data_IF_938691677097
#
_entry.id   IF_938691677097
#
_cell.length_a   1.000
_cell.length_b   1.000
_cell.length_c   1.000
_cell.angle_alpha   90.00
_cell.angle_beta   90.00
_cell.angle_gamma   90.00
#
_symmetry.space_group_name_H-M   'P 1'
#
loop_
_entity.id
_entity.type
_entity.pdbx_description
1 polymer ?
#
# COMPACT_ATOMS: atom_id res chain seq x y z
N UNK A 1 3.02 5.90 -28.53
CA UNK A 1 2.61 4.95 -27.72
C UNK A 1 4.03 4.24 -27.37
N UNK A 2 4.18 4.48 -25.62
CA UNK A 2 5.42 3.81 -24.99
C UNK A 2 5.55 2.48 -24.91
N UNK A 3 6.29 1.90 -24.95
CA UNK A 3 6.67 0.27 -24.97
C UNK A 3 7.19 0.16 -23.55
N UNK A 4 6.72 -0.76 -22.62
CA UNK A 4 7.65 -1.18 -21.39
C UNK A 4 7.82 -2.83 -21.94
N UNK A 5 8.43 -3.50 -21.52
CA UNK A 5 8.52 -4.99 -21.26
C UNK A 5 7.94 -5.45 -19.90
N UNK A 6 7.34 -6.53 -19.55
CA UNK A 6 6.81 -7.15 -19.13
C UNK A 6 8.12 -7.61 -17.35
N UNK A 7 9.22 -7.43 -17.87
CA UNK A 7 10.26 -7.68 -17.02
C UNK A 7 10.47 -6.24 -16.45
N UNK A 8 10.57 -5.14 -16.76
CA UNK A 8 10.48 -3.81 -16.65
C UNK A 8 9.04 -3.12 -15.79
N UNK A 9 7.86 -3.72 -16.27
CA UNK A 9 6.49 -3.24 -15.78
C UNK A 9 6.35 -4.15 -14.26
N UNK A 10 6.27 -5.62 -14.15
CA UNK A 10 5.94 -6.49 -13.57
C UNK A 10 6.60 -6.17 -12.25
N UNK A 11 8.00 -6.46 -11.69
CA UNK A 11 8.59 -6.19 -10.29
C UNK A 11 7.84 -5.02 -9.46
N UNK A 12 7.83 -5.40 -8.33
CA UNK A 12 7.41 -4.46 -6.90
C UNK A 12 8.23 -3.54 -7.24
N UNK A 13 9.46 -3.67 -7.39
CA UNK A 13 10.68 -2.60 -7.04
C UNK A 13 10.82 -1.31 -8.50
N UNK A 14 9.49 -2.02 -9.58
CA UNK A 14 9.96 -0.96 -11.34
C UNK A 14 9.24 0.14 -11.12
N UNK A 15 10.49 0.94 -11.81
CA UNK A 15 10.33 2.55 -11.59
C UNK A 15 9.69 3.27 -12.79
N UNK A 16 9.05 2.82 -13.55
CA UNK A 16 8.38 3.29 -15.08
C UNK A 16 7.20 3.89 -14.01
N UNK A 17 6.56 5.27 -14.48
CA UNK A 17 5.63 5.67 -13.77
C UNK A 17 4.72 5.27 -14.48
N UNK A 18 4.03 4.65 -15.43
CA UNK A 18 3.06 4.42 -16.27
C UNK A 18 3.35 3.34 -16.63
N UNK A 19 4.12 2.06 -16.28
CA UNK A 19 3.91 0.45 -16.53
C UNK A 19 3.75 -0.29 -15.89
N UNK A 20 1.76 0.23 -15.09
CA UNK A 20 1.07 -0.45 -15.21
C UNK A 20 0.10 -1.28 -15.46
N UNK A 21 -0.25 -2.42 -15.13
CA UNK A 21 -0.77 -3.39 -15.75
C UNK A 21 -2.29 -3.09 -15.19
N UNK A 22 -2.67 -2.58 -14.21
CA UNK A 22 -4.11 -2.55 -14.04
C UNK A 22 -4.39 -1.09 -13.18
N UNK A 23 -3.91 0.18 -13.80
CA UNK A 23 -4.20 1.28 -13.75
C UNK A 23 -5.24 2.08 -15.08
N UNK A 24 -6.26 2.84 -14.53
CA UNK A 24 -7.52 3.23 -15.11
C UNK A 24 -7.32 4.44 -15.52
N UNK A 25 -6.99 5.61 -14.62
CA UNK A 25 -7.57 6.57 -14.40
C UNK A 25 -6.36 7.50 -15.16
N UNK A 26 -6.52 8.79 -15.28
CA UNK A 26 -5.75 9.47 -15.79
C UNK A 26 -3.77 9.27 -15.37
N UNK A 27 -3.74 9.49 -14.08
CA UNK A 27 -2.34 9.04 -13.53
C UNK A 27 -2.68 8.20 -12.15
N UNK A 28 -1.69 7.30 -11.86
CA UNK A 28 -1.66 6.41 -11.29
C UNK A 28 -2.36 7.07 -9.59
N UNK A 29 -1.98 8.21 -8.84
CA UNK A 29 -1.78 8.86 -7.88
C UNK A 29 -4.02 9.55 -7.62
N UNK A 30 -4.37 9.57 -8.69
CA UNK A 30 -5.66 10.42 -9.00
C UNK A 30 -6.80 9.03 -8.62
N UNK A 31 -5.96 8.07 -9.58
CA UNK A 31 -6.86 6.85 -9.39
C UNK A 31 -6.59 6.22 -8.42
N UNK A 32 -5.77 6.44 -7.30
CA UNK A 32 -5.97 5.85 -5.64
C UNK A 32 -6.48 6.43 -4.83
N UNK A 33 -7.30 8.00 -5.42
CA UNK A 33 -7.59 8.68 -4.37
C UNK A 33 -9.30 8.15 -4.91
N UNK A 34 -9.50 8.29 -6.11
CA UNK A 34 -10.81 7.80 -6.87
C UNK A 34 -11.36 6.52 -6.49
N UNK A 35 -10.48 5.66 -5.96
CA UNK A 35 -10.58 3.99 -5.49
C UNK A 35 -11.12 4.51 -4.55
N UNK A 36 -10.25 4.59 -3.28
CA UNK A 36 -10.36 4.99 -2.05
C UNK A 36 -11.88 5.57 -1.64
N UNK A 37 -12.29 6.68 -2.28
CA UNK A 37 -14.03 7.36 -2.45
C UNK A 37 -14.66 6.26 -2.87
N UNK A 38 -14.78 5.48 -3.96
CA UNK A 38 -15.80 4.18 -4.34
C UNK A 38 -15.79 3.24 -3.15
N UNK A 39 -14.69 3.08 -2.67
CA UNK A 39 -14.14 1.55 -1.66
C UNK A 39 -15.00 2.37 -0.44
N UNK A 40 -14.85 3.62 -0.03
CA UNK A 40 -15.22 4.07 1.48
C UNK A 40 -17.05 4.18 1.02
N UNK A 41 -17.53 4.49 -0.21
CA UNK A 41 -19.13 4.11 -0.43
C UNK A 41 -19.53 3.12 -0.72
N UNK A 42 -18.76 2.05 -1.01
CA UNK A 42 -19.14 0.69 -0.82
C UNK A 42 -18.70 0.19 0.14
N UNK A 43 -18.24 -0.08 1.16
CA UNK A 43 -18.08 -0.52 2.38
C UNK A 43 -19.11 0.41 2.99
N UNK A 44 -19.84 1.13 3.03
CA UNK A 44 -20.82 1.99 3.76
C UNK A 44 -21.79 2.17 3.06
N UNK A 45 -22.15 1.03 1.85
CA UNK A 45 -23.22 0.63 2.02
C UNK A 45 -23.31 -1.05 2.22
N UNK A 46 -22.38 -2.04 2.42
CA UNK A 46 -22.30 -2.74 2.95
C UNK A 46 -23.05 -3.62 4.21
N UNK A 47 -23.32 -4.61 3.97
CA UNK A 47 -24.04 -5.62 4.87
C UNK A 47 -25.09 -6.73 4.18
N UNK A 48 -26.05 -7.34 4.95
CA UNK A 48 -27.20 -8.05 4.49
C UNK A 48 -27.16 -8.45 3.12
N UNK A 49 -27.16 -7.43 2.75
CA UNK A 49 -27.57 -7.58 1.19
C UNK A 49 -26.91 -7.98 0.00
N UNK A 50 -25.57 -7.72 0.66
CA UNK A 50 -24.41 -8.61 -0.15
C UNK A 50 -24.47 -10.21 -0.27
N UNK A 51 -25.36 -10.59 0.29
CA UNK A 51 -25.51 -11.91 0.07
C UNK A 51 -26.99 -12.27 -0.23
N UNK A 52 -27.11 -13.56 -0.93
CA UNK A 52 -28.42 -14.03 -1.42
C UNK A 52 -28.99 -14.25 -0.33
N UNK A 53 -30.45 -14.35 -0.37
CA UNK A 53 -31.77 -14.91 0.31
C UNK A 53 -31.68 -16.12 0.91
N UNK A 54 -30.79 -16.88 1.70
CA UNK A 54 -30.91 -18.32 2.04
C UNK A 54 -29.03 -18.69 2.31
N UNK A 55 -28.54 -17.58 2.17
CA UNK A 55 -27.03 -17.76 1.94
C UNK A 55 -26.65 -17.47 3.58
N UNK A 56 -25.82 -18.18 4.53
CA UNK A 56 -25.59 -17.76 5.68
C UNK A 56 -24.67 -16.44 5.76
N UNK A 57 -24.91 -15.71 7.03
CA UNK A 57 -24.17 -14.87 7.08
C UNK A 57 -22.88 -14.54 7.07
N UNK A 58 -21.89 -15.84 7.53
CA UNK A 58 -20.61 -15.93 6.90
C UNK A 58 -19.52 -15.34 6.41
N UNK A 59 -21.06 -15.80 5.16
CA UNK A 59 -20.36 -15.90 3.59
C UNK A 59 -20.16 -14.42 3.47
N UNK A 60 -20.85 -13.22 4.23
CA UNK A 60 -20.40 -11.96 4.29
C UNK A 60 -18.77 -11.47 4.00
N UNK A 61 -18.10 -12.50 5.11
CA UNK A 61 -16.63 -12.12 5.62
C UNK A 61 -15.66 -12.41 4.28
N UNK A 62 -16.33 -13.45 3.16
CA UNK A 62 -15.21 -13.96 2.05
C UNK A 62 -16.23 -12.47 0.99
N UNK A 63 -17.13 -12.65 0.67
CA UNK A 63 -17.71 -11.20 -0.13
C UNK A 63 -16.97 -9.86 0.46
N UNK A 64 -16.43 -9.45 1.69
CA UNK A 64 -15.98 -8.64 2.48
C UNK A 64 -14.64 -8.30 1.11
N UNK A 65 -13.77 -8.92 1.11
CA UNK A 65 -12.61 -8.85 1.10
C UNK A 65 -12.63 -8.53 -0.02
N UNK A 66 -13.15 -8.28 -1.34
CA UNK A 66 -12.26 -8.07 -2.71
C UNK A 66 -12.96 -6.64 -2.65
N UNK A 67 -13.98 -6.15 -2.10
CA UNK A 67 -14.30 -4.63 -1.25
C UNK A 67 -13.15 -3.74 -0.69
N UNK A 68 -12.73 -4.55 -0.05
CA UNK A 68 -11.59 -4.01 0.98
C UNK A 68 -10.14 -3.82 0.87
N UNK A 69 -10.02 -4.24 0.09
CA UNK A 69 -8.75 -4.99 -1.04
C UNK A 69 -9.17 -3.79 -1.92
N UNK A 70 -10.08 -3.58 -2.50
CA UNK A 70 -10.24 -2.83 -3.97
C UNK A 70 -8.86 -2.10 -4.11
N UNK A 71 -7.95 -1.63 -3.29
CA UNK A 71 -7.00 -0.76 -3.56
C UNK A 71 -5.74 -1.40 -3.97
N UNK A 72 -5.75 -2.75 -3.97
CA UNK A 72 -4.87 -3.23 -4.00
C UNK A 72 -3.49 -3.65 -5.27
N UNK A 73 -4.02 -3.74 -6.28
CA UNK A 73 -3.58 -3.43 -7.21
C UNK A 73 -2.63 -1.55 -7.71
N UNK A 74 -3.98 -0.64 -6.81
CA UNK A 74 -3.35 0.68 -7.42
C UNK A 74 -2.07 1.01 -6.75
N UNK A 75 -2.28 0.66 -5.75
CA UNK A 75 -0.96 1.07 -4.18
C UNK A 75 0.12 0.64 -5.18
N UNK A 76 -0.15 -0.80 -5.64
CA UNK A 76 1.71 -1.51 -6.87
C UNK A 76 1.95 0.58 -7.74
N UNK A 77 0.95 0.86 -8.10
CA UNK A 77 1.22 1.59 -9.32
C UNK A 77 1.51 2.57 -8.96
N UNK A 78 1.13 3.70 -7.76
CA UNK A 78 1.29 4.66 -6.92
C UNK A 78 2.89 4.65 -6.43
N UNK A 79 3.28 3.23 -6.01
CA UNK A 79 4.44 3.01 -5.56
C UNK A 79 5.81 3.21 -6.52
N UNK A 80 5.33 2.82 -7.72
CA UNK A 80 6.55 3.04 -9.13
C UNK A 80 6.35 4.84 -9.08
N UNK A 81 5.65 5.51 -8.78
CA UNK A 81 6.01 6.57 -8.84
C UNK A 81 7.51 7.75 -7.31
N UNK A 82 7.04 7.21 -6.70
CA UNK A 82 7.85 7.59 -5.90
C UNK A 82 9.94 6.52 -6.36
N UNK A 83 10.71 7.68 -6.42
CA UNK A 83 11.94 6.94 -6.39
C UNK A 83 11.86 6.07 -8.30
N UNK A 84 10.52 6.94 -8.86
CA UNK A 84 10.41 6.35 -10.44
C UNK A 84 11.21 7.16 -11.54
N UNK A 85 11.30 6.72 -12.35
CA UNK A 85 12.28 7.15 -13.81
C UNK A 85 11.49 7.01 -14.87
N UNK A 86 11.10 8.25 -15.74
CA UNK A 86 10.23 7.66 -17.13
C UNK A 86 11.64 7.50 -17.73
N UNK A 87 11.40 6.42 -18.49
CA UNK A 87 12.44 6.00 -19.32
C UNK A 87 11.58 5.02 -20.86
N UNK A 88 12.41 5.53 -21.89
CA UNK A 88 11.96 4.42 -22.91
C UNK A 88 13.09 3.42 -23.76
N UNK A 89 12.80 3.02 -24.09
CA UNK A 89 14.09 1.90 -25.39
C UNK A 89 14.78 2.38 -26.33
N UNK A 90 14.76 4.18 -26.32
CA UNK A 90 15.08 4.89 -27.39
C UNK A 90 16.70 4.73 -28.03
N UNK A 91 16.39 4.26 -29.27
CA UNK A 91 17.77 4.55 -29.97
C UNK A 91 18.52 5.43 -29.89
N UNK A 92 20.00 5.41 -30.43
CA UNK A 92 20.92 6.30 -30.83
C UNK A 92 20.34 7.08 -31.87
N UNK A 93 19.34 8.12 -31.49
CA UNK A 93 19.28 9.04 -32.67
C UNK A 93 17.87 9.19 -33.55
N UNK A 94 17.23 8.31 -32.75
CA UNK A 94 15.62 7.68 -32.71
C UNK A 94 14.99 9.55 -32.31
N UNK A 95 15.17 10.05 -31.46
CA UNK A 95 14.91 11.39 -30.89
C UNK A 95 14.06 11.03 -29.83
N UNK A 96 13.75 9.79 -29.40
CA UNK A 96 12.49 9.62 -27.99
C UNK A 96 13.71 9.95 -26.92
N UNK A 97 12.40 10.36 -25.76
CA UNK A 97 13.45 10.97 -24.36
C UNK A 97 13.95 9.56 -23.85
N UNK A 98 15.10 9.53 -23.72
CA UNK A 98 15.70 8.50 -23.01
C UNK A 98 15.96 8.29 -21.39
N UNK A 99 15.72 9.12 -20.73
CA UNK A 99 15.51 9.26 -19.33
C UNK A 99 15.15 10.50 -18.61
N UNK A 100 14.07 10.65 -17.47
CA UNK A 100 14.14 11.98 -17.02
C UNK A 100 13.13 11.51 -15.55
N UNK A 101 13.63 12.26 -14.61
CA UNK A 101 13.38 12.29 -13.25
C UNK A 101 11.48 12.71 -13.11
N UNK A 102 11.06 11.94 -12.31
CA UNK A 102 9.78 12.21 -12.08
C UNK A 102 9.69 13.65 -11.39
N UNK A 103 8.43 14.83 -11.88
CA UNK A 103 8.07 15.90 -11.28
C UNK A 103 8.44 15.53 -9.03
N UNK A 104 9.01 15.83 -8.05
CA UNK A 104 9.37 15.91 -6.75
C UNK A 104 8.22 16.51 -6.17
N UNK A 105 7.11 17.24 -6.51
CA UNK A 105 5.53 17.12 -5.89
C UNK A 105 4.87 16.04 -6.38
N UNK A 106 4.90 15.47 -7.25
CA UNK A 106 4.05 14.22 -8.06
C UNK A 106 4.34 12.93 -7.16
N UNK A 107 5.80 12.99 -6.84
CA UNK A 107 6.12 11.75 -5.54
C UNK A 107 6.05 11.78 -4.34
N UNK A 108 6.20 13.26 -3.93
CA UNK A 108 5.14 13.54 -2.79
C UNK A 108 4.31 13.18 -2.27
N UNK A 109 3.23 13.46 -3.79
CA UNK A 109 1.68 13.00 -3.78
C UNK A 109 1.57 12.05 -3.67
N UNK A 110 1.89 11.13 -4.43
CA UNK A 110 2.32 9.96 -3.90
C UNK A 110 2.31 8.69 -3.08
N UNK A 111 3.42 9.38 -2.53
CA UNK A 111 3.84 9.24 -0.74
C UNK A 111 2.74 9.01 -0.04
N UNK A 112 1.81 10.69 0.22
CA UNK A 112 1.09 10.72 0.61
C UNK A 112 -0.45 10.14 0.64
N UNK A 113 -1.05 10.00 -0.75
CA UNK A 113 -1.42 9.26 -0.94
C UNK A 113 -1.83 7.51 -0.47
N UNK A 114 -0.46 6.81 -0.67
CA UNK A 114 -0.24 5.43 0.43
C UNK A 114 -0.01 5.24 1.87
N UNK A 115 0.39 6.98 2.22
CA UNK A 115 0.36 6.73 3.77
C UNK A 115 -1.37 6.79 3.85
N UNK A 116 -2.31 7.73 3.12
CA UNK A 116 -3.53 7.99 3.63
C UNK A 116 -4.49 6.34 3.75
N UNK A 117 -3.66 5.05 2.74
CA UNK A 117 -4.02 3.80 3.03
C UNK A 117 -4.15 3.21 4.20
N UNK A 118 -2.52 4.07 5.09
CA UNK A 118 -2.53 3.49 6.52
C UNK A 118 -3.16 3.75 7.79
N UNK A 119 -3.93 5.12 7.67
CA UNK A 119 -4.64 5.48 8.32
C UNK A 119 -5.72 4.62 9.10
N UNK A 120 -6.72 4.83 10.31
CA UNK A 120 -7.18 3.93 10.76
C UNK A 120 -9.16 4.30 10.28
N UNK A 121 -9.15 5.17 9.64
CA UNK A 121 -10.27 5.97 9.23
C UNK A 121 -10.76 4.87 7.61
N UNK A 122 -9.52 4.89 7.26
CA UNK A 122 -9.32 3.50 6.02
C UNK A 122 -9.64 2.42 6.59
N UNK A 123 -9.02 2.03 7.21
CA UNK A 123 -8.81 0.60 8.01
C UNK A 123 -9.97 -0.18 8.91
N UNK A 124 -10.42 0.83 9.47
CA UNK A 124 -11.53 0.41 11.01
C UNK A 124 -12.82 0.28 9.88
N UNK A 125 -13.48 -1.07 9.88
CA UNK A 125 -15.03 -1.60 9.81
C UNK A 125 -16.07 -0.99 10.57
N UNK A 126 -17.38 -0.29 10.21
CA UNK A 126 -18.35 0.13 11.55
C UNK A 126 -19.09 -0.90 12.00
N UNK A 127 -19.16 -0.82 13.62
CA UNK A 127 -19.71 -1.57 14.16
C UNK A 127 -20.73 -2.68 13.74
N UNK A 128 -21.97 -2.03 13.05
CA UNK A 128 -23.15 -2.95 12.93
C UNK A 128 -22.74 -3.47 11.53
N UNK A 129 -21.92 -3.59 10.91
CA UNK A 129 -20.94 -4.76 10.11
C UNK A 129 -20.41 -5.79 10.64
N UNK A 130 -19.68 -4.96 11.83
CA UNK A 130 -18.67 -6.13 12.57
C UNK A 130 -19.71 -6.95 13.23
N UNK A 131 -21.12 -6.86 13.62
CA UNK A 131 -22.59 -7.79 14.01
C UNK A 131 -22.82 -8.46 13.27
N UNK A 132 -22.77 -8.32 11.97
CA UNK A 132 -23.32 -9.06 10.98
C UNK A 132 -22.48 -10.48 10.67
N UNK A 133 -21.44 -10.48 11.04
CA UNK A 133 -20.43 -11.52 10.64
C UNK A 133 -20.66 -12.52 11.93
N UNK A 134 -21.15 -13.74 11.46
CA UNK A 134 -20.34 -14.72 13.46
C UNK A 134 -19.19 -15.31 12.60
N UNK A 135 -19.08 -16.34 13.00
CA UNK A 135 -17.93 -17.47 12.66
C UNK A 135 -18.64 -18.15 11.85
N UNK A 136 -17.60 -18.71 10.45
CA UNK A 136 -17.69 -19.64 9.70
C UNK A 136 -19.07 -20.64 9.93
N UNK A 137 -20.27 -21.18 9.14
CA UNK A 137 -20.90 -22.18 9.36
C UNK A 137 -20.45 -22.98 8.88
N UNK A 138 -21.12 -24.49 9.43
CA UNK A 138 -20.28 -25.85 8.82
C UNK A 138 -20.19 -25.69 7.51
N UNK A 139 -19.27 -26.28 6.76
CA UNK A 139 -18.88 -26.56 5.45
C UNK A 139 -18.44 -25.62 4.84
N UNK A 140 -18.33 -24.50 5.19
CA UNK A 140 -17.26 -23.41 4.91
C UNK A 140 -16.68 -23.19 5.53
N UNK A 141 -15.36 -24.07 5.15
CA UNK A 141 -13.92 -23.53 6.25
C UNK A 141 -13.56 -22.52 5.04
N UNK A 142 -12.56 -22.05 5.64
CA UNK A 142 -11.18 -20.91 5.55
C UNK A 142 -10.80 -21.56 4.03
N UNK A 143 -10.36 -20.84 3.12
CA UNK A 143 -9.59 -21.08 1.53
C UNK A 143 -7.97 -20.59 1.39
N UNK A 144 -7.43 -20.64 0.85
CA UNK A 144 -6.12 -19.60 0.23
C UNK A 144 -6.88 -17.94 0.16
N UNK A 145 -7.72 -18.07 -0.29
CA UNK A 145 -8.29 -16.44 -0.26
C UNK A 145 -8.64 -16.15 1.02
N UNK A 146 -8.76 -16.91 2.02
CA UNK A 146 -9.50 -15.98 3.25
C UNK A 146 -8.25 -15.09 4.04
N UNK A 147 -8.34 -14.79 4.65
CA UNK A 147 -7.42 -13.53 5.60
C UNK A 147 -6.86 -14.08 6.95
N UNK A 148 -5.56 -13.75 7.22
CA UNK A 148 -5.44 -13.98 8.67
C UNK A 148 -5.97 -14.06 9.77
N UNK A 149 -6.52 -14.62 10.76
CA UNK A 149 -6.84 -14.58 12.07
C UNK A 149 -6.30 -14.39 13.15
N UNK A 150 -6.33 -13.90 14.47
CA UNK A 150 -5.79 -13.98 15.47
C UNK A 150 -7.42 -13.94 17.08
N UNK A 151 -8.43 -14.05 16.58
CA UNK A 151 -9.35 -14.32 17.44
C UNK A 151 -9.83 -15.64 16.95
N UNK A 152 -9.20 -16.48 16.46
CA UNK A 152 -9.87 -17.79 16.09
C UNK A 152 -11.10 -18.35 15.57
N UNK A 153 -12.02 -18.36 15.99
CA UNK A 153 -13.04 -19.03 15.40
C UNK A 153 -14.06 -17.38 14.40
N UNK A 154 -13.92 -16.85 15.58
CA UNK A 154 -14.93 -15.20 15.24
C UNK A 154 -14.03 -14.28 14.31
N UNK A 155 -15.21 -13.52 13.52
CA UNK A 155 -14.35 -12.25 12.95
C UNK A 155 -13.16 -11.79 13.27
N UNK A 156 -11.86 -11.24 12.82
CA UNK A 156 -11.25 -10.16 13.28
C UNK A 156 -11.01 -9.32 12.33
N UNK A 157 -11.42 -8.22 12.50
CA UNK A 157 -11.41 -7.08 12.32
C UNK A 157 -9.86 -6.40 11.70
N UNK A 158 -9.29 -6.62 12.76
CA UNK A 158 -7.71 -5.69 13.04
C UNK A 158 -7.09 -6.47 12.46
N UNK A 159 -7.14 -8.12 12.03
CA UNK A 159 -6.42 -8.68 11.25
C UNK A 159 -6.28 -8.37 9.61
N UNK A 160 -7.63 -7.90 9.65
CA UNK A 160 -8.01 -7.86 8.24
C UNK A 160 -7.42 -6.73 7.81
N UNK A 161 -7.18 -5.30 8.09
CA UNK A 161 -6.16 -4.69 8.73
C UNK A 161 -4.96 -4.59 8.54
N UNK A 162 -4.42 -5.48 9.35
CA UNK A 162 -2.79 -6.05 8.89
C UNK A 162 -2.53 -6.17 7.51
N UNK A 163 -3.28 -7.32 7.39
CA UNK A 163 -3.18 -7.44 5.61
C UNK A 163 -3.52 -6.20 5.19
N UNK A 164 -4.31 -5.55 4.83
CA UNK A 164 -4.01 -4.84 4.01
C UNK A 164 -3.36 -3.24 4.32
N UNK A 165 -2.63 -3.23 5.30
CA UNK A 165 -1.73 -2.04 5.61
C UNK A 165 0.15 -3.20 5.07
N UNK A 166 -0.27 -4.08 5.36
CA UNK A 166 1.39 -5.31 4.36
C UNK A 166 1.21 -4.84 3.22
N UNK A 167 -0.22 -4.98 2.42
CA UNK A 167 -0.09 -4.82 1.00
C UNK A 167 0.77 -3.62 0.64
N UNK A 168 0.09 -2.36 1.28
CA UNK A 168 0.81 -1.24 1.35
C UNK A 168 2.41 -1.14 1.44
N UNK A 169 2.55 -1.66 2.53
CA UNK A 169 4.35 -1.80 2.92
C UNK A 169 5.03 -2.12 2.47
N UNK A 170 4.84 -3.26 1.79
CA UNK A 170 5.20 -4.69 1.03
C UNK A 170 5.32 -3.42 -0.24
N UNK A 171 5.11 -2.90 -1.02
CA UNK A 171 5.26 -2.05 -1.63
C UNK A 171 6.22 -0.63 -1.88
N UNK A 172 5.68 -0.35 -0.67
CA UNK A 172 6.38 1.22 -0.34
C UNK A 172 7.63 1.20 0.35
N UNK A 173 8.31 0.05 1.44
CA UNK A 173 9.43 -0.52 1.37
C UNK A 173 10.19 -1.16 1.09
N UNK A 174 10.36 -0.68 -0.38
CA UNK A 174 11.12 -1.68 -1.44
C UNK A 174 12.82 -1.44 -1.21
N UNK A 175 13.56 -2.23 -1.39
CA UNK A 175 15.11 -2.15 -1.19
C UNK A 175 15.82 -1.45 -2.47
N UNK A 176 15.26 -1.68 -3.82
CA UNK A 176 15.29 -0.63 -4.79
C UNK A 176 15.08 0.32 -4.50
N UNK A 177 14.03 1.01 -4.27
CA UNK A 177 13.39 2.33 -4.13
C UNK A 177 13.69 2.93 -3.13
N UNK A 178 13.88 2.60 -2.13
CA UNK A 178 15.14 3.21 -0.82
C UNK A 178 16.07 3.87 -1.43
N UNK A 179 17.11 2.57 -2.49
CA UNK A 179 18.32 2.85 -2.94
C UNK A 179 18.17 4.11 -3.83
N UNK A 180 17.47 3.95 -4.76
CA UNK A 180 16.86 4.68 -5.81
C UNK A 180 16.94 6.22 -5.17
N UNK A 181 16.03 6.54 -4.06
CA UNK A 181 16.08 7.55 -3.47
C UNK A 181 17.31 8.37 -2.97
N UNK A 182 17.82 7.73 -2.58
CA UNK A 182 19.44 8.19 -1.87
C UNK A 182 20.22 8.63 -3.15
N UNK A 183 19.81 7.85 -4.53
CA UNK A 183 21.18 7.84 -5.65
C UNK A 183 20.48 9.77 -6.29
N UNK A 184 18.69 9.23 -6.57
CA UNK A 184 18.47 10.35 -7.57
C UNK A 184 18.13 11.82 -6.29
N UNK A 185 18.62 11.89 -5.69
CA UNK A 185 18.41 13.05 -4.68
C UNK A 185 20.13 13.64 -4.45
N UNK A 186 21.02 12.67 -4.45
CA UNK A 186 21.90 12.71 -4.75
C UNK A 186 22.49 13.69 -6.30
N UNK A 187 22.14 13.09 -7.02
CA UNK A 187 22.27 13.31 -8.70
C UNK A 187 21.38 14.57 -8.52
N UNK A 188 20.04 14.80 -8.13
CA UNK A 188 19.58 16.09 -8.50
C UNK A 188 18.61 16.44 -6.82
N UNK A 189 19.43 17.59 -5.89
CA UNK A 189 18.89 17.94 -4.76
C UNK A 189 17.23 18.42 -4.73
N UNK A 190 16.39 18.21 -5.98
CA UNK A 190 14.99 18.40 -6.18
C UNK A 190 14.59 17.69 -5.91
N UNK A 191 14.98 16.06 -6.24
CA UNK A 191 14.14 14.83 -6.07
C UNK A 191 13.91 14.61 -4.40
N UNK A 192 12.81 14.05 -3.80
CA UNK A 192 12.73 13.12 -2.62
C UNK A 192 13.94 12.60 -2.11
N UNK A 193 14.81 12.76 -1.20
CA UNK A 193 15.55 11.87 -0.54
C UNK A 193 15.14 11.25 0.24
N UNK A 194 15.92 9.86 0.47
CA UNK A 194 14.70 8.79 1.59
C UNK A 194 14.68 8.98 2.94
N UNK A 195 15.30 10.51 3.11
CA UNK A 195 15.04 10.55 4.28
C UNK A 195 14.37 11.56 5.03
N UNK A 196 13.83 12.11 3.57
CA UNK A 196 12.22 12.50 3.93
C UNK A 196 11.72 11.99 3.84
N UNK A 197 11.51 11.06 2.52
CA UNK A 197 10.33 10.03 2.75
C UNK A 197 9.95 9.41 3.77
N UNK A 198 11.16 8.87 4.56
CA UNK A 198 10.84 8.15 5.91
C UNK A 198 10.12 9.04 7.16
N UNK A 199 10.67 10.30 6.81
CA UNK A 199 10.49 11.16 7.99
C UNK A 199 8.74 11.36 7.85
N UNK A 200 8.28 11.82 6.42
CA UNK A 200 7.06 11.57 6.18
C UNK A 200 6.17 10.28 6.59
N UNK A 201 6.50 9.15 6.15
CA UNK A 201 6.08 7.88 6.98
C UNK A 201 5.61 8.17 8.55
N UNK A 202 6.89 7.95 9.08
CA UNK A 202 6.82 8.17 10.32
C UNK A 202 5.80 9.13 11.20
N UNK A 203 6.17 10.50 10.62
CA UNK A 203 5.32 11.48 11.01
C UNK A 203 3.55 11.36 10.23
N UNK A 204 3.42 10.30 9.65
CA UNK A 204 2.17 10.36 8.99
C UNK A 204 1.43 9.45 9.53
N UNK A 205 2.05 8.00 10.24
CA UNK A 205 1.88 6.85 11.28
C UNK A 205 1.98 6.64 11.92
N UNK A 206 3.16 6.69 12.72
CA UNK A 206 3.78 5.50 13.94
C UNK A 206 4.30 7.02 14.96
N UNK A 207 4.35 8.13 14.84
CA UNK A 207 4.51 9.29 15.84
C UNK A 207 2.90 10.18 15.67
N UNK A 208 2.05 9.63 15.05
CA UNK A 208 0.07 10.31 15.06
C UNK A 208 -0.11 9.42 16.79
N UNK A 209 -0.84 10.50 16.66
CA UNK A 209 -1.82 9.82 18.48
C UNK A 209 -2.82 8.77 17.90
N UNK A 210 -2.95 7.48 18.25
CA UNK A 210 -3.72 6.53 18.61
C UNK A 210 -5.32 6.83 18.56
N UNK A 211 -6.36 7.28 17.92
CA UNK A 211 -7.71 7.35 18.24
C UNK A 211 -7.94 6.03 19.68
N UNK A 212 -9.10 6.45 20.19
CA UNK A 212 -9.40 5.62 21.04
C UNK A 212 -10.39 4.29 20.52
N UNK A 213 -10.38 3.32 21.68
CA UNK A 213 -11.56 2.31 20.77
C UNK A 213 -10.61 1.08 19.46
N UNK A 214 -11.65 0.76 18.94
CA UNK A 214 -10.86 -0.11 17.66
C UNK A 214 -10.44 0.42 16.54
N UNK A 215 -9.98 1.71 16.38
CA UNK A 215 -9.68 2.34 15.86
C UNK A 215 -7.90 2.75 16.14
N UNK A 216 -8.09 2.91 17.86
CA UNK A 216 -6.63 2.75 18.59
C UNK A 216 -5.63 1.07 18.38
N UNK A 217 -6.53 0.27 18.69
CA UNK A 217 -5.89 -1.13 18.05
C UNK A 217 -5.33 -1.53 16.69
N UNK A 218 -6.43 -0.96 15.63
CA UNK A 218 -6.37 -1.12 14.28
C UNK A 218 -5.12 -0.27 13.93
N UNK A 219 -4.36 0.90 14.89
CA UNK A 219 -3.36 1.54 14.48
C UNK A 219 -2.26 1.02 15.10
N UNK A 220 -1.92 0.60 16.17
CA UNK A 220 -1.18 -0.37 16.79
C UNK A 220 -0.39 -1.60 16.05
N UNK A 221 -1.38 -1.87 15.69
CA UNK A 221 -0.96 -3.49 14.93
C UNK A 221 -0.13 -2.55 13.49
N UNK A 222 -0.55 -1.46 12.81
CA UNK A 222 -0.78 -0.95 11.82
C UNK A 222 1.01 -0.79 12.09
N UNK A 223 0.88 -0.09 12.93
CA UNK A 223 2.21 0.75 12.97
C UNK A 223 3.33 -0.92 13.41
N UNK A 224 3.08 -1.83 13.94
CA UNK A 224 3.86 -2.59 14.48
C UNK A 224 4.21 -3.19 13.05
N UNK A 225 2.87 -3.49 11.37
CA UNK A 225 3.61 -3.43 10.04
C UNK A 225 4.94 -2.77 9.59
N UNK A 226 4.61 -1.88 10.13
CA UNK A 226 5.49 -0.66 9.35
C UNK A 226 6.95 -0.89 10.30
N UNK A 227 7.02 -0.83 11.07
CA UNK A 227 8.05 -1.49 12.17
C UNK A 227 8.88 -2.49 11.44
N UNK A 228 7.82 -3.44 11.36
CA UNK A 228 8.32 -5.41 11.03
C UNK A 228 8.92 -5.16 9.71
N UNK A 229 8.42 -4.17 8.74
CA UNK A 229 8.96 -3.98 6.99
C UNK A 229 10.13 -2.75 7.17
N UNK A 230 10.29 -1.90 8.42
CA UNK A 230 11.64 -1.46 8.38
C UNK A 230 12.23 -2.26 8.92
N UNK A 231 12.58 -2.94 9.27
CA UNK A 231 13.51 -3.68 10.47
C UNK A 231 13.85 -5.03 9.14
N UNK A 232 13.06 -5.36 8.56
CA UNK A 232 13.11 -5.99 7.18
C UNK A 232 14.09 -5.27 6.00
N UNK A 233 13.83 -4.15 5.74
CA UNK A 233 14.41 -3.59 4.89
C UNK A 233 15.84 -3.18 5.25
N UNK A 234 15.69 -2.99 6.75
CA UNK A 234 17.36 -2.53 6.82
C UNK A 234 18.08 -3.57 7.03
N UNK A 235 17.52 -5.24 7.44
CA UNK A 235 18.17 -6.29 7.52
C UNK A 235 18.49 -6.66 5.75
N UNK A 236 17.84 -6.08 5.06
CA UNK A 236 18.06 -7.06 3.77
C UNK A 236 18.80 -6.91 2.91
N UNK A 237 20.27 -8.09 2.44
CA UNK A 237 20.97 -7.73 1.74
C UNK A 237 21.47 -6.86 0.35
N UNK A 238 20.10 -6.40 -0.41
CA UNK A 238 19.59 -6.20 -1.30
C UNK A 238 19.63 -4.49 -1.21
N UNK A 239 19.62 -4.21 0.39
CA UNK A 239 19.31 -2.46 0.46
C UNK A 239 20.63 -2.26 0.58
N UNK A 240 20.78 -0.48 -0.22
CA UNK A 240 22.30 -0.18 -0.10
C UNK A 240 22.44 0.25 1.62
N UNK A 241 24.32 -0.03 1.91
CA UNK A 241 24.10 0.50 3.15
C UNK A 241 23.67 2.07 3.85
N UNK A 242 23.81 3.12 2.44
CA UNK A 242 23.53 4.39 2.71
C UNK A 242 21.68 4.15 3.32
N UNK A 243 20.95 3.54 2.40
CA UNK A 243 19.51 3.34 2.86
C UNK A 243 19.28 2.52 4.12
N UNK A 244 19.89 1.28 4.48
CA UNK A 244 20.50 0.88 6.20
C UNK A 244 20.49 2.05 7.20
N UNK A 245 21.24 2.66 6.64
CA UNK A 245 22.25 3.64 7.80
C UNK A 245 21.12 4.75 8.19
N UNK A 246 20.18 5.18 7.27
CA UNK A 246 19.08 6.39 7.10
C UNK A 246 17.56 5.57 8.01
N UNK A 247 17.96 4.02 7.76
CA UNK A 247 16.56 3.38 8.51
C UNK A 247 17.05 3.09 10.11
N UNK A 248 18.40 2.82 10.58
CA UNK A 248 18.79 2.50 11.85
C UNK A 248 19.01 3.76 12.71
N UNK A 249 19.25 4.71 11.50
CA UNK A 249 19.32 5.83 12.56
C UNK A 249 17.99 6.38 12.86
N UNK A 250 16.89 6.36 11.90
CA UNK A 250 15.35 6.34 12.14
C UNK A 250 14.58 5.58 13.68
N UNK A 251 15.18 4.18 13.38
CA UNK A 251 14.44 3.56 14.58
C UNK A 251 15.40 3.91 15.92
N UNK A 252 16.40 4.72 16.06
CA UNK A 252 17.08 5.00 17.35
C UNK A 252 16.43 6.03 17.93
N UNK A 253 16.00 7.04 17.49
CA UNK A 253 15.57 7.99 17.84
C UNK A 253 13.58 7.78 18.50
#
# INVERSE_FOLDING_TARGET
>A
MIFITDKDARPLGSAHPKAHLWDNGKDPVSELSNLMEVRKVALNNFGENNIRVGQPYSDLEDVLVPIYFLHRYQIEAVAKVIGGLNFTYALRGDGQLVTEFLDPNFQIEALDGLINTLQPNSLVLREDLLKLIPPRASGRERTRESFNNRTGVTFDGVSLAETAANLTCRVLLHPERATRLIEYHARDSKQPGFEKVMNRITNGTLLRAAPKGLGGEVKRNVDFIILDHLLSLALNKKTSPAAQTVILSILKR
#
